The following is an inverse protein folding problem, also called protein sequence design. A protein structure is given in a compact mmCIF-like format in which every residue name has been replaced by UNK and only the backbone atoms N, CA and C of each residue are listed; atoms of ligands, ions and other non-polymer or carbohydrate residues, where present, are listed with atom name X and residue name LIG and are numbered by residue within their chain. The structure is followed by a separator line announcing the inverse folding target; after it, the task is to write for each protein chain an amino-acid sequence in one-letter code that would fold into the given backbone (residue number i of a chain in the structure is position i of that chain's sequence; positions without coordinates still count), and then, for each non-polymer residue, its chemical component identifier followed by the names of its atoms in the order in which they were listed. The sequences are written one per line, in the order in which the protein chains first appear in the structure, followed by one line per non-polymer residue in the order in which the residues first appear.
data_IF_225307663428
#
_entry.id   IF_225307663428
#
_cell.length_a   1.000
_cell.length_b   1.000
_cell.length_c   1.000
_cell.angle_alpha   90.00
_cell.angle_beta   90.00
_cell.angle_gamma   90.00
#
_symmetry.space_group_name_H-M   'P 1'
#
loop_
_entity.id
_entity.type
_entity.pdbx_description
1 polymer ?
#
# COMPACT_ATOMS: atom_id res chain seq x y z
N UNK A 1 -14.36 15.42 -3.11
CA UNK A 1 -14.62 15.77 -1.56
C UNK A 1 -15.73 14.91 -1.65
N UNK A 2 -16.53 13.88 -1.02
CA UNK A 2 -17.85 13.79 -1.14
C UNK A 2 -18.37 13.82 0.29
N UNK A 3 -18.92 14.47 1.17
CA UNK A 3 -19.58 14.76 2.45
C UNK A 3 -20.22 13.36 2.95
N UNK A 4 -20.30 12.60 3.82
CA UNK A 4 -21.36 11.84 4.02
C UNK A 4 -21.67 12.04 5.36
N UNK A 5 -22.74 11.86 5.91
CA UNK A 5 -23.14 12.00 7.11
C UNK A 5 -22.94 10.48 7.56
N UNK A 6 -22.46 9.92 9.06
CA UNK A 6 -22.94 9.03 10.17
C UNK A 6 -22.82 9.54 11.13
N UNK A 7 -24.51 8.90 11.72
CA UNK A 7 -24.86 9.02 12.89
C UNK A 7 -25.05 10.29 14.01
N UNK A 8 -25.56 11.44 13.36
CA UNK A 8 -26.34 12.26 14.54
C UNK A 8 -25.29 13.79 15.15
N UNK A 9 -24.04 13.64 14.78
CA UNK A 9 -23.24 14.56 14.96
C UNK A 9 -22.67 15.40 14.13
N UNK A 10 -23.51 16.81 14.21
CA UNK A 10 -23.29 17.81 13.08
C UNK A 10 -21.78 18.32 13.01
N UNK A 11 -20.64 17.53 13.13
CA UNK A 11 -19.73 17.62 12.37
C UNK A 11 -19.41 17.10 11.03
N UNK A 12 -19.34 17.57 9.75
CA UNK A 12 -18.79 16.66 8.49
C UNK A 12 -17.05 16.18 8.80
N UNK A 13 -17.42 14.48 9.45
CA UNK A 13 -15.60 13.80 9.02
C UNK A 13 -15.55 13.71 7.72
N UNK A 14 -14.52 14.08 7.43
CA UNK A 14 -13.69 13.68 6.39
C UNK A 14 -13.97 12.36 6.19
N UNK A 15 -14.81 11.74 5.34
CA UNK A 15 -14.71 10.43 4.88
C UNK A 15 -13.93 9.97 4.02
N UNK A 16 -12.00 9.85 4.81
CA UNK A 16 -10.99 9.12 3.34
C UNK A 16 -11.23 8.03 3.06
N UNK A 17 -11.80 8.44 1.52
CA UNK A 17 -11.89 7.12 0.11
C UNK A 17 -10.55 7.15 -0.34
N UNK A 18 -9.69 6.20 0.41
CA UNK A 18 -8.89 5.78 -0.08
C UNK A 18 -9.30 4.95 -1.47
N UNK A 19 -8.79 4.80 -2.69
CA UNK A 19 -9.27 4.26 -3.57
C UNK A 19 -8.56 3.13 -4.07
N UNK A 20 -7.17 2.95 -3.66
CA UNK A 20 -6.39 2.16 -4.12
C UNK A 20 -4.99 2.42 -3.73
N UNK A 21 -4.47 1.48 -3.75
CA UNK A 21 -2.39 1.60 -3.22
C UNK A 21 -1.59 1.42 -4.73
N UNK A 22 -1.23 2.34 -5.06
CA UNK A 22 0.04 2.03 -5.98
C UNK A 22 0.90 1.98 -5.14
N UNK A 23 2.29 0.87 -5.65
CA UNK A 23 3.36 0.46 -5.06
C UNK A 23 4.04 0.37 -5.96
N UNK A 24 5.56 0.78 -5.79
CA UNK A 24 6.73 0.49 -6.27
C UNK A 24 7.46 0.29 -5.09
N UNK A 25 8.95 -0.11 -5.67
CA UNK A 25 10.36 -0.66 -4.87
C UNK A 25 11.46 -0.11 -5.96
N UNK A 26 12.07 0.50 -5.12
CA UNK A 26 13.58 0.78 -5.88
C UNK A 26 14.55 0.29 -4.68
N UNK A 27 15.60 -0.27 -5.45
CA UNK A 27 16.90 -0.55 -4.75
C UNK A 27 17.59 0.59 -4.55
N UNK A 28 18.10 0.57 -2.63
CA UNK A 28 18.91 1.87 -2.39
C UNK A 28 20.35 1.17 -1.94
N UNK A 29 21.58 1.78 -1.89
CA UNK A 29 22.51 2.05 -1.08
C UNK A 29 22.53 2.48 0.17
N UNK A 30 22.76 1.44 1.38
CA UNK A 30 23.34 1.69 2.66
C UNK A 30 24.27 1.12 3.08
N UNK A 31 25.16 1.47 3.53
CA UNK A 31 26.43 1.84 4.28
C UNK A 31 27.37 0.10 3.45
N UNK A 32 27.25 0.30 2.25
CA UNK A 32 27.93 -0.08 1.23
C UNK A 32 27.01 -1.60 0.99
N UNK A 33 25.62 -1.42 1.16
CA UNK A 33 24.98 -2.85 0.92
C UNK A 33 24.11 -2.48 0.38
N UNK A 34 23.12 -3.48 -0.17
CA UNK A 34 22.18 -3.31 -1.46
C UNK A 34 20.77 -3.52 -0.29
N UNK A 35 19.79 -2.35 -0.04
CA UNK A 35 18.05 -3.06 0.10
C UNK A 35 17.50 -2.61 -0.57
N UNK A 36 16.07 -2.74 0.05
CA UNK A 36 15.01 -2.60 -1.09
C UNK A 36 14.11 -1.43 -0.59
N UNK A 37 13.85 -0.92 -0.77
CA UNK A 37 13.36 0.47 -0.37
C UNK A 37 11.50 0.18 -1.33
N UNK A 38 10.42 0.00 -0.45
CA UNK A 38 9.19 0.00 -0.77
C UNK A 38 7.80 1.22 -0.23
N UNK A 39 7.45 1.77 -0.97
CA UNK A 39 6.44 2.61 -1.05
C UNK A 39 5.18 2.33 -1.49
N UNK A 40 4.10 2.76 -0.53
CA UNK A 40 2.20 3.07 -1.15
C UNK A 40 1.97 4.59 -0.88
N UNK A 41 1.93 4.65 -2.22
CA UNK A 41 0.91 6.24 -2.51
C UNK A 41 -0.09 5.65 -2.69
N UNK A 42 -1.27 6.67 -2.54
CA UNK A 42 -2.76 6.82 -2.73
C UNK A 42 -2.79 8.32 -3.56
N UNK A 43 -3.48 8.07 -5.03
CA UNK A 43 -3.29 8.95 -5.60
C UNK A 43 -4.39 10.35 -5.52
N UNK A 44 -5.78 9.91 -4.77
CA UNK A 44 -6.63 10.79 -4.97
C UNK A 44 -6.23 12.23 -3.76
N UNK A 45 -5.94 11.67 -2.79
CA UNK A 45 -5.54 12.52 -1.50
C UNK A 45 -4.31 12.82 -1.56
N UNK A 46 -3.44 12.33 -2.27
CA UNK A 46 -2.00 12.30 -2.90
C UNK A 46 -1.21 12.25 -1.34
N UNK A 47 -1.66 10.92 -0.77
CA UNK A 47 -0.84 10.63 0.30
C UNK A 47 0.34 9.22 -0.11
N UNK A 48 1.27 9.93 0.90
CA UNK A 48 2.32 8.22 1.39
C UNK A 48 1.11 7.45 2.19
N UNK A 49 1.17 6.33 2.13
CA UNK A 49 0.75 5.39 3.02
C UNK A 49 1.41 4.72 3.73
N UNK A 50 2.75 4.46 3.17
CA UNK A 50 3.67 3.25 4.02
C UNK A 50 4.62 3.73 3.26
N UNK A 51 6.17 3.24 4.27
CA UNK A 51 6.89 2.94 3.44
C UNK A 51 7.43 2.11 4.31
N UNK A 52 8.62 0.70 3.72
CA UNK A 52 9.44 -0.53 3.86
C UNK A 52 10.91 -0.61 3.86
N UNK A 53 11.91 -0.55 4.40
CA UNK A 53 12.66 -1.02 4.10
C UNK A 53 13.34 -2.48 4.29
N UNK A 54 13.91 -2.85 3.25
CA UNK A 54 14.41 -4.57 3.89
C UNK A 54 15.25 -4.58 2.78
N UNK A 55 16.68 -5.73 3.88
CA UNK A 55 17.26 -5.95 2.68
C UNK A 55 17.32 -7.04 2.10
N UNK A 56 16.36 -7.66 1.49
CA UNK A 56 15.96 -8.95 1.13
C UNK A 56 14.47 -8.37 0.12
N UNK A 57 14.37 -8.43 -0.93
CA UNK A 57 12.88 -8.32 -2.23
C UNK A 57 12.45 -9.73 -2.57
N UNK A 58 11.34 -10.40 -1.38
CA UNK A 58 10.63 -11.45 -1.79
C UNK A 58 9.67 -11.65 -1.52
N UNK A 59 8.23 -12.22 -1.64
CA UNK A 59 6.61 -12.62 -1.46
C UNK A 59 6.72 -11.96 -0.02
N UNK A 60 7.52 -11.97 1.06
CA UNK A 60 6.82 -12.62 2.57
C UNK A 60 7.34 -10.91 2.91
N UNK A 61 7.80 -10.12 2.58
CA UNK A 61 8.38 -8.82 2.72
C UNK A 61 7.03 -8.00 2.02
N UNK A 62 6.71 -8.26 0.79
CA UNK A 62 5.68 -7.62 0.26
C UNK A 62 4.25 -8.19 0.71
N UNK A 63 4.15 -9.08 1.33
CA UNK A 63 2.98 -9.56 1.85
C UNK A 63 2.75 -8.80 2.95
N UNK A 64 3.93 -8.77 4.40
CA UNK A 64 3.85 -7.85 5.42
C UNK A 64 3.54 -6.93 5.21
N UNK A 65 4.36 -6.12 4.32
CA UNK A 65 3.98 -4.86 3.71
C UNK A 65 2.59 -4.59 3.42
N UNK A 66 1.95 -5.03 2.50
CA UNK A 66 0.77 -5.05 2.41
C UNK A 66 -0.41 -5.38 3.68
N UNK A 67 -0.25 -6.43 3.94
CA UNK A 67 -1.02 -6.68 5.07
C UNK A 67 -1.20 -5.38 6.35
N UNK A 68 -0.02 -4.88 6.83
CA UNK A 68 -0.39 -3.75 7.40
C UNK A 68 -1.12 -2.34 6.94
N UNK A 69 -0.61 -2.02 5.48
CA UNK A 69 -1.84 -1.24 4.38
C UNK A 69 -2.96 -1.78 5.11
N UNK A 70 -3.48 -2.97 4.19
CA UNK A 70 -4.95 -3.09 4.76
C UNK A 70 -5.02 -3.02 6.38
N UNK A 71 -4.09 -3.60 7.01
CA UNK A 71 -5.03 -3.42 8.19
C UNK A 71 -5.74 -2.28 8.88
N UNK A 72 -4.61 -0.98 8.48
CA UNK A 72 -4.72 0.70 8.61
C UNK A 72 -5.50 1.24 7.37
N UNK A 73 -6.05 0.75 6.20
CA UNK A 73 -6.56 1.53 5.15
C UNK A 73 -7.87 0.63 4.60
N UNK A 74 -7.93 -0.46 5.00
CA UNK A 74 -8.75 -1.60 4.62
C UNK A 74 -8.29 -2.31 3.54
N UNK A 75 -9.06 -2.85 2.90
CA UNK A 75 -9.12 -3.64 1.71
C UNK A 75 -9.04 -2.78 0.06
N UNK A 76 -8.04 -2.37 -0.43
CA UNK A 76 -8.15 -2.31 -1.59
C UNK A 76 -7.21 -2.59 -2.91
N UNK A 77 -7.92 -2.34 -4.05
CA UNK A 77 -6.66 -2.81 -5.27
C UNK A 77 -5.69 -2.56 -5.54
N UNK A 78 -4.14 -3.61 -5.51
CA UNK A 78 -3.22 -3.00 -5.32
C UNK A 78 -2.80 -3.01 -6.70
N UNK A 79 -2.18 -1.80 -7.46
CA UNK A 79 -1.01 -1.83 -8.29
C UNK A 79 -0.13 -1.38 -7.99
N UNK A 80 0.49 -2.77 -8.67
CA UNK A 80 2.44 -2.08 -8.57
C UNK A 80 2.87 -3.25 -10.16
N UNK A 81 3.98 -3.40 -10.48
CA UNK A 81 4.60 -3.84 -11.56
C UNK A 81 4.15 -5.29 -11.84
N UNK A 82 4.51 -5.99 -12.57
CA UNK A 82 4.40 -7.71 -13.33
C UNK A 82 4.98 -8.20 -11.85
N UNK A 83 6.05 -7.63 -10.73
CA UNK A 83 6.67 -8.42 -10.14
C UNK A 83 5.86 -9.12 -9.39
N UNK A 84 6.35 -10.72 -9.68
CA UNK A 84 5.96 -12.08 -9.33
C UNK A 84 5.98 -12.12 -7.70
N UNK A 85 6.45 -11.31 -7.04
CA UNK A 85 6.69 -10.78 -5.18
C UNK A 85 5.20 -10.24 -5.34
N UNK A 86 5.05 -9.35 -6.27
CA UNK A 86 3.17 -8.88 -5.53
C UNK A 86 2.32 -9.37 -6.12
N UNK A 87 2.34 -10.28 -7.11
CA UNK A 87 1.36 -11.38 -7.50
C UNK A 87 1.22 -12.20 -6.84
N UNK A 88 2.38 -12.68 -6.05
CA UNK A 88 2.14 -13.72 -5.04
C UNK A 88 1.61 -13.07 -3.46
N UNK A 89 1.80 -12.09 -3.40
CA UNK A 89 1.10 -11.55 -1.85
C UNK A 89 0.27 -11.42 -1.99
N UNK A 90 -0.53 -10.46 -3.24
CA UNK A 90 -1.44 -10.03 -3.50
C UNK A 90 -2.57 -11.45 -3.75
N UNK A 91 -2.19 -12.60 -4.40
CA UNK A 91 -2.89 -13.77 -4.31
C UNK A 91 -3.12 -14.11 -2.73
N UNK A 92 -2.24 -14.35 -1.94
CA UNK A 92 -2.23 -14.72 -0.63
C UNK A 92 -2.41 -14.28 0.31
N UNK A 93 -3.10 -12.79 0.08
CA UNK A 93 -4.15 -12.12 0.68
C UNK A 93 -5.34 -11.76 0.48
N UNK A 94 -5.53 -12.07 -0.60
CA UNK A 94 -7.14 -12.27 -1.92
C UNK A 94 -7.18 -10.77 -2.00
N UNK A 95 -5.70 -10.11 -2.26
CA UNK A 95 -5.96 -8.85 -3.18
C UNK A 95 -6.08 -9.04 -4.85
N UNK A 96 -7.25 -7.58 -4.74
CA UNK A 96 -6.87 -7.58 -5.97
C UNK A 96 -5.27 -7.13 -6.67
N UNK A 97 -4.68 -7.82 -7.67
CA UNK A 97 -3.17 -6.96 -8.24
C UNK A 97 -3.60 -6.63 -9.66
N UNK A 98 -3.07 -5.54 -9.86
CA UNK A 98 -3.52 -4.74 -11.22
C UNK A 98 -1.83 -4.22 -11.79
N UNK A 99 -1.56 -4.24 -13.15
CA UNK A 99 -0.30 -3.41 -13.46
C UNK A 99 -0.74 -2.40 -14.20
#
# INVERSE_FOLDING_TARGET
MFMGFLDGLRTPVPVVLYALFLIDDTEVRLGGSSAWFFIAYEPLERKILGMWLSWTRNQLVVERFLRELVRRFGRHPVYADGGSHYLAACKSLGLEHRV
#
